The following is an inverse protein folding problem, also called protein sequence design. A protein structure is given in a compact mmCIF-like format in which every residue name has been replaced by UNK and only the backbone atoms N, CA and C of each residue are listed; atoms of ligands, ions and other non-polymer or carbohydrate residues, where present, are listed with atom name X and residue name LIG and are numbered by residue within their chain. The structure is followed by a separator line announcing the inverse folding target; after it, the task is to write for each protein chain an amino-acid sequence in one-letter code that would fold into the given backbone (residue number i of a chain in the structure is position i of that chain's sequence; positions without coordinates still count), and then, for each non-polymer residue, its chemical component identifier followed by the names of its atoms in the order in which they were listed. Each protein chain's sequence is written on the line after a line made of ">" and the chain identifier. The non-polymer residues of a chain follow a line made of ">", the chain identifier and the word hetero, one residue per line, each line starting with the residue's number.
data_IF_860103995373
#
_entry.id   IF_860103995373
#
_cell.length_a   1.000
_cell.length_b   1.000
_cell.length_c   1.000
_cell.angle_alpha   90.00
_cell.angle_beta   90.00
_cell.angle_gamma   90.00
#
_symmetry.space_group_name_H-M   'P 1'
#
loop_
_entity.id
_entity.type
_entity.pdbx_description
1 polymer ?
#
# COMPACT_ATOMS: atom_id res chain seq x y z
N UNK A 1 44.96 -6.01 3.56
CA UNK A 1 44.09 -5.77 2.62
C UNK A 1 42.88 -4.26 3.51
N UNK A 2 42.68 -3.74 2.57
CA UNK A 2 41.51 -2.87 3.57
C UNK A 2 40.42 -3.74 3.58
N UNK A 3 39.86 -3.92 4.92
CA UNK A 3 38.80 -4.65 5.15
C UNK A 3 37.44 -3.93 4.57
N UNK A 4 37.09 -5.05 3.73
CA UNK A 4 35.59 -4.46 2.68
C UNK A 4 34.71 -3.63 4.14
N UNK A 5 34.14 -2.61 4.12
CA UNK A 5 32.89 -2.03 4.83
C UNK A 5 32.50 -3.05 4.89
N UNK A 6 32.05 -3.77 6.05
CA UNK A 6 30.73 -4.10 6.82
C UNK A 6 29.31 -3.86 6.10
N UNK A 7 29.03 -4.32 5.50
CA UNK A 7 27.47 -4.46 4.67
C UNK A 7 26.57 -4.06 5.80
N UNK A 8 25.96 -3.26 6.01
CA UNK A 8 25.25 -3.26 7.31
C UNK A 8 23.56 -3.78 6.73
N UNK A 9 23.39 -4.30 7.89
CA UNK A 9 21.89 -5.13 7.49
C UNK A 9 21.26 -4.57 8.39
N UNK A 10 19.98 -4.37 7.80
CA UNK A 10 18.76 -3.88 8.01
C UNK A 10 16.96 -4.81 7.80
N UNK A 11 16.47 -4.55 8.96
CA UNK A 11 15.13 -5.11 9.01
C UNK A 11 14.33 -3.60 8.94
N UNK A 12 13.65 -4.32 8.14
CA UNK A 12 11.96 -3.32 8.05
C UNK A 12 10.91 -4.10 8.68
N UNK A 13 10.19 -3.73 9.71
CA UNK A 13 8.88 -3.88 9.93
C UNK A 13 7.82 -3.04 9.83
N UNK A 14 6.97 -3.70 8.80
CA UNK A 14 5.54 -2.96 8.27
C UNK A 14 4.97 -4.20 8.38
N UNK A 15 3.85 -4.90 9.09
CA UNK A 15 3.61 -6.25 8.92
C UNK A 15 1.69 -5.84 7.75
N UNK A 16 1.25 -4.88 8.25
CA UNK A 16 -0.09 -4.64 7.30
C UNK A 16 -0.64 -3.19 7.63
N UNK A 17 -1.39 -2.96 7.18
CA UNK A 17 -2.32 -3.20 5.84
C UNK A 17 -1.68 -2.80 4.48
N UNK A 18 -2.21 -3.07 3.29
CA UNK A 18 -1.29 -2.88 1.67
C UNK A 18 -1.18 -1.52 1.90
N UNK A 19 -2.18 -0.39 2.08
CA UNK A 19 -2.10 0.72 1.89
C UNK A 19 -0.73 1.56 2.98
N UNK A 20 -0.38 1.07 4.08
CA UNK A 20 0.45 1.15 5.46
C UNK A 20 1.97 0.74 4.61
N UNK A 21 1.52 -0.11 4.14
CA UNK A 21 2.99 -0.69 3.62
C UNK A 21 3.61 -0.03 2.38
N UNK A 22 2.47 0.40 1.31
CA UNK A 22 2.64 1.44 0.56
C UNK A 22 2.79 2.48 0.64
N UNK A 23 2.64 3.23 1.80
CA UNK A 23 3.80 4.63 2.32
C UNK A 23 4.70 4.55 3.30
N UNK A 24 5.23 2.84 3.25
CA UNK A 24 6.18 3.45 3.58
C UNK A 24 7.13 2.82 2.49
N UNK A 25 7.16 2.30 1.81
CA UNK A 25 7.88 1.65 0.38
C UNK A 25 8.91 3.47 -0.16
N UNK A 26 8.14 4.42 -0.01
CA UNK A 26 8.79 5.14 -0.75
C UNK A 26 10.00 5.38 0.31
N UNK A 27 9.95 5.59 1.67
CA UNK A 27 11.21 6.07 2.30
C UNK A 27 12.24 4.76 2.43
N UNK A 28 11.83 2.98 1.98
CA UNK A 28 12.55 2.35 2.06
C UNK A 28 13.52 2.21 0.60
N UNK A 29 12.59 2.74 -0.59
CA UNK A 29 13.29 2.88 -1.95
C UNK A 29 14.54 4.26 -1.67
N UNK A 30 13.94 4.90 -1.60
CA UNK A 30 15.03 6.20 -0.87
C UNK A 30 16.91 5.67 -0.27
N UNK A 31 16.01 4.65 0.81
CA UNK A 31 17.37 4.81 1.52
C UNK A 31 18.06 3.10 0.26
N UNK A 32 17.17 2.69 0.13
CA UNK A 32 17.60 1.13 -1.43
C UNK A 32 18.71 1.85 -2.40
N UNK A 33 18.36 3.46 -2.84
CA UNK A 33 18.84 4.00 -3.75
C UNK A 33 20.23 4.70 -3.15
N UNK A 34 20.80 5.38 -2.25
CA UNK A 34 21.58 5.67 -1.48
C UNK A 34 22.84 4.73 -1.07
N UNK A 35 21.73 3.76 -0.38
CA UNK A 35 22.88 2.27 -0.15
C UNK A 35 22.74 1.23 -0.88
N UNK A 36 22.64 1.21 -2.32
CA UNK A 36 22.49 -0.60 -2.71
C UNK A 36 23.09 -1.35 -1.95
N UNK A 37 24.29 -1.40 -1.61
CA UNK A 37 24.75 -2.38 -0.99
C UNK A 37 24.31 -2.88 0.29
N UNK A 38 23.61 -2.67 0.80
CA UNK A 38 22.74 -2.85 2.04
C UNK A 38 21.97 -3.88 2.25
N UNK A 39 21.93 -4.82 2.89
CA UNK A 39 20.77 -6.03 3.14
C UNK A 39 19.89 -5.53 3.60
N UNK A 40 18.62 -5.59 2.64
CA UNK A 40 17.73 -4.95 3.86
C UNK A 40 16.78 -6.09 3.93
N UNK A 41 16.09 -6.63 5.16
CA UNK A 41 15.21 -7.59 5.00
C UNK A 41 13.73 -7.02 5.40
N UNK A 42 13.08 -7.49 5.11
CA UNK A 42 11.08 -7.35 5.71
C UNK A 42 10.10 -8.32 5.81
N UNK A 43 10.12 -7.94 7.25
CA UNK A 43 8.78 -8.35 7.51
C UNK A 43 7.08 -8.44 7.45
N UNK A 44 6.70 -8.98 7.37
CA UNK A 44 5.21 -8.39 6.24
C UNK A 44 4.62 -9.88 6.80
N UNK A 45 2.92 -9.57 6.65
CA UNK A 45 1.97 -10.98 7.18
C UNK A 45 2.19 -11.41 5.33
N UNK A 46 1.62 -12.45 5.11
CA UNK A 46 1.56 -13.61 3.86
C UNK A 46 0.86 -12.76 2.93
N UNK A 47 -0.63 -12.39 2.97
CA UNK A 47 -1.12 -11.89 1.68
C UNK A 47 -0.71 -10.37 0.93
N UNK A 48 0.70 -10.21 2.09
CA UNK A 48 1.19 -9.18 1.33
C UNK A 48 2.51 -8.88 0.89
N UNK A 49 2.92 -10.19 0.50
CA UNK A 49 4.04 -10.39 0.41
C UNK A 49 4.24 -10.08 -1.50
N UNK A 50 3.46 -10.05 -1.89
CA UNK A 50 3.17 -9.88 -3.62
C UNK A 50 3.80 -8.28 -3.64
N UNK A 51 3.44 -7.15 -2.66
CA UNK A 51 4.16 -5.97 -2.57
C UNK A 51 5.67 -5.58 -2.53
N UNK A 52 6.34 -6.79 -2.42
CA UNK A 52 7.92 -6.90 -1.99
C UNK A 52 8.43 -7.87 -2.98
N UNK A 53 7.49 -8.73 -3.37
CA UNK A 53 8.56 -9.82 -3.88
C UNK A 53 7.32 -10.95 -4.81
N UNK A 54 7.70 -10.97 -6.33
CA UNK A 54 6.95 -12.38 -6.78
C UNK A 54 6.88 -13.40 -6.36
N UNK A 55 6.42 -14.30 -6.65
CA UNK A 55 6.15 -15.92 -6.02
C UNK A 55 7.48 -16.39 -6.62
N UNK A 56 8.49 -17.56 -5.70
CA UNK A 56 9.31 -18.31 -6.45
C UNK A 56 10.43 -17.51 -6.38
N UNK A 57 10.41 -16.54 -6.06
CA UNK A 57 12.00 -15.65 -6.36
C UNK A 57 12.78 -15.92 -5.01
N UNK A 58 13.80 -15.62 -5.60
CA UNK A 58 14.85 -16.34 -4.59
C UNK A 58 16.06 -15.09 -4.97
N UNK A 59 16.60 -13.88 -4.00
CA UNK A 59 17.10 -12.74 -3.85
C UNK A 59 16.86 -11.68 -4.83
N UNK A 60 17.48 -10.36 -4.85
CA UNK A 60 16.59 -9.09 -5.23
C UNK A 60 17.02 -9.33 -6.78
N UNK A 61 16.20 -8.42 -7.62
CA UNK A 61 16.00 -8.10 -8.80
C UNK A 61 14.66 -7.90 -9.55
N UNK A 62 14.37 -7.64 -10.61
CA UNK A 62 13.16 -7.05 -11.23
C UNK A 62 11.73 -8.02 -10.89
N UNK A 63 11.92 -9.09 -10.05
CA UNK A 63 10.80 -9.76 -9.40
C UNK A 63 10.62 -9.31 -7.65
N UNK A 64 11.71 -8.89 -7.01
CA UNK A 64 12.03 -8.17 -6.09
C UNK A 64 13.04 -7.30 -5.83
N UNK A 65 12.77 -5.99 -6.54
CA UNK A 65 13.50 -4.71 -6.37
C UNK A 65 14.23 -4.36 -5.52
N UNK A 66 13.23 -4.42 -4.08
CA UNK A 66 13.42 -3.22 -2.95
C UNK A 66 14.60 -4.12 -1.82
N UNK A 67 14.12 -5.39 -2.18
CA UNK A 67 14.54 -6.02 -0.72
C UNK A 67 15.43 -7.43 -0.71
N UNK A 68 15.79 -7.69 -0.05
CA UNK A 68 16.98 -8.88 -0.60
C UNK A 68 16.12 -9.98 0.32
N UNK A 69 15.39 -9.99 1.46
CA UNK A 69 14.78 -11.47 1.71
C UNK A 69 13.49 -10.72 2.34
N UNK A 70 12.42 -12.05 2.16
CA UNK A 70 11.22 -10.86 2.80
C UNK A 70 10.64 -12.22 3.92
N UNK A 71 10.56 -11.51 4.88
CA UNK A 71 10.16 -12.76 6.36
C UNK A 71 8.42 -12.74 6.42
N UNK A 72 8.00 -13.89 6.26
CA UNK A 72 6.52 -14.24 6.50
C UNK A 72 6.02 -14.66 7.72
N UNK A 73 5.22 -13.11 8.35
CA UNK A 73 5.07 -13.26 9.65
C UNK A 73 3.71 -13.31 9.63
N UNK A 74 2.71 -14.64 9.95
CA UNK A 74 1.10 -14.43 10.26
C UNK A 74 0.85 -14.08 11.47
N UNK A 75 0.91 -13.00 11.97
CA UNK A 75 0.46 -12.67 12.97
C UNK A 75 -0.93 -12.41 13.08
N UNK A 76 -1.64 -12.11 12.34
CA UNK A 76 -3.44 -12.48 12.63
C UNK A 76 -3.89 -13.91 12.52
N UNK A 77 -3.16 -14.74 12.25
CA UNK A 77 -3.61 -15.98 11.94
C UNK A 77 -2.98 -16.95 13.77
N UNK A 78 -2.10 -15.97 14.02
CA UNK A 78 -1.32 -16.40 15.71
C UNK A 78 -2.31 -16.11 16.85
N UNK A 79 -2.45 -14.71 16.39
CA UNK A 79 -3.88 -13.91 17.20
C UNK A 79 -5.22 -14.80 17.27
N UNK A 80 -6.07 -15.72 16.18
CA UNK A 80 -6.37 -16.38 16.11
C UNK A 80 -6.18 -18.05 17.43
N UNK A 81 -4.94 -18.82 17.62
CA UNK A 81 -4.85 -19.44 18.03
C UNK A 81 -3.38 -19.45 18.76
N UNK A 82 -3.17 -18.71 19.66
CA UNK A 82 -1.59 -17.72 20.19
C UNK A 82 -1.08 -19.37 21.11
N UNK A 83 -1.57 -20.54 21.53
CA UNK A 83 -0.82 -21.53 22.15
C UNK A 83 -1.16 -22.63 21.21
N UNK A 84 -1.76 -22.46 20.09
CA UNK A 84 -1.86 -23.81 19.03
C UNK A 84 -0.15 -24.47 19.14
N UNK A 85 -0.50 -25.58 18.53
CA UNK A 85 1.42 -26.57 18.63
C UNK A 85 1.65 -25.73 17.34
N UNK A 86 1.02 -25.06 15.96
CA UNK A 86 1.38 -24.76 15.08
C UNK A 86 1.58 -23.26 15.03
N UNK A 87 0.85 -22.88 15.57
CA UNK A 87 1.93 -21.11 16.45
C UNK A 87 2.66 -21.09 16.65
N UNK A 88 3.23 -21.65 17.57
CA UNK A 88 4.51 -22.09 18.86
C UNK A 88 5.45 -22.52 17.66
N UNK A 89 4.94 -23.18 16.71
CA UNK A 89 6.30 -23.94 15.82
C UNK A 89 6.35 -22.76 14.92
N UNK A 90 5.76 -22.18 13.73
CA UNK A 90 5.96 -20.93 12.94
C UNK A 90 6.20 -19.70 13.85
N UNK A 91 6.13 -19.68 15.23
CA UNK A 91 6.59 -18.41 16.05
C UNK A 91 8.08 -18.51 16.26
N UNK A 92 8.54 -19.52 16.35
CA UNK A 92 10.01 -20.36 16.62
C UNK A 92 11.05 -20.49 15.41
N UNK A 93 10.30 -20.47 14.18
CA UNK A 93 10.81 -20.14 12.77
C UNK A 93 11.32 -19.00 12.62
N UNK A 94 10.26 -17.96 12.38
CA UNK A 94 10.51 -16.91 12.23
C UNK A 94 11.26 -16.24 13.05
N UNK A 95 11.33 -16.79 14.94
CA UNK A 95 12.73 -15.99 15.31
C UNK A 95 13.68 -16.50 15.39
N UNK A 96 13.61 -17.70 14.75
CA UNK A 96 14.91 -17.97 13.94
C UNK A 96 15.48 -17.21 13.18
N UNK A 97 14.79 -17.48 11.81
CA UNK A 97 14.71 -16.55 10.52
C UNK A 97 15.64 -15.26 10.78
N UNK A 98 14.67 -14.46 11.67
CA UNK A 98 14.87 -13.52 11.87
C UNK A 98 16.26 -12.89 13.07
N UNK A 99 16.87 -13.94 13.66
CA UNK A 99 18.34 -14.13 13.94
C UNK A 99 19.21 -14.65 13.58
N UNK A 100 19.06 -15.41 12.60
CA UNK A 100 19.60 -16.17 12.10
C UNK A 100 20.36 -14.58 10.63
N UNK A 101 19.50 -14.23 10.38
CA UNK A 101 20.03 -12.94 9.31
C UNK A 101 21.16 -11.60 9.70
N UNK A 102 21.19 -11.82 11.41
CA UNK A 102 22.14 -10.72 12.32
C UNK A 102 21.80 -9.23 11.75
N UNK A 103 20.58 -9.40 11.48
CA UNK A 103 20.29 -7.44 11.62
C UNK A 103 21.06 -6.53 12.51
N UNK A 104 21.85 -5.62 12.17
CA UNK A 104 22.43 -4.60 12.62
C UNK A 104 21.52 -3.36 13.47
N UNK A 105 20.40 -2.97 12.40
CA UNK A 105 19.44 -2.28 12.56
C UNK A 105 18.22 -2.45 11.99
N UNK A 106 16.96 -2.43 13.31
CA UNK A 106 15.68 -2.98 12.97
C UNK A 106 14.79 -1.76 12.77
N UNK A 107 14.10 -1.57 12.27
CA UNK A 107 13.33 -0.34 12.24
C UNK A 107 11.68 -0.82 12.10
N UNK A 108 10.32 -0.15 13.02
CA UNK A 108 9.45 -0.88 13.10
C UNK A 108 8.51 0.76 12.48
N UNK A 109 8.31 0.48 11.55
CA UNK A 109 7.35 1.39 10.95
C UNK A 109 5.49 1.03 10.71
N UNK A 110 5.41 0.51 12.03
CA UNK A 110 3.60 0.06 12.16
C UNK A 110 3.64 0.79 13.36
N UNK A 111 4.44 0.64 14.39
CA UNK A 111 4.09 1.16 15.87
C UNK A 111 3.06 0.50 16.64
N UNK A 112 3.08 -0.67 16.37
CA UNK A 112 2.04 -1.50 17.25
C UNK A 112 2.76 -2.35 18.04
N UNK A 113 2.32 -2.85 19.69
CA UNK A 113 2.83 -3.80 20.07
C UNK A 113 3.20 -4.91 19.24
N UNK A 114 2.75 -5.81 18.65
CA UNK A 114 2.95 -7.14 17.70
C UNK A 114 4.42 -6.72 17.08
N UNK A 115 4.05 -5.51 16.41
CA UNK A 115 5.29 -5.37 15.42
C UNK A 115 6.39 -5.04 15.52
N UNK A 116 6.58 -4.23 17.45
CA UNK A 116 7.47 -4.46 18.32
C UNK A 116 7.98 -5.04 18.91
N UNK A 117 7.21 -5.98 19.54
CA UNK A 117 7.60 -7.52 20.00
C UNK A 117 8.49 -8.26 18.62
N UNK A 118 7.41 -8.59 17.41
CA UNK A 118 8.87 -8.93 16.25
C UNK A 118 9.76 -8.42 16.10
N UNK A 119 10.16 -7.22 15.84
CA UNK A 119 11.12 -6.49 15.90
C UNK A 119 12.09 -6.83 16.63
N UNK A 120 11.72 -6.59 18.39
CA UNK A 120 12.84 -7.63 19.23
C UNK A 120 13.55 -8.98 19.02
N UNK A 121 12.67 -9.52 18.36
CA UNK A 121 13.43 -10.76 17.86
C UNK A 121 14.52 -10.99 17.36
N UNK A 122 14.67 -9.69 15.99
CA UNK A 122 15.67 -9.55 15.45
C UNK A 122 16.60 -9.67 16.36
N UNK A 123 16.96 -9.20 17.59
CA UNK A 123 18.16 -8.95 18.34
C UNK A 123 19.10 -7.66 17.62
N UNK A 124 18.20 -7.07 16.94
CA UNK A 124 19.42 -5.44 16.34
C UNK A 124 20.19 -5.29 17.40
N UNK A 125 21.19 -4.05 17.00
CA UNK A 125 21.96 -3.72 17.80
C UNK A 125 21.06 -2.00 18.20
N UNK A 126 20.92 -1.57 16.94
CA UNK A 126 19.62 -0.52 16.93
C UNK A 126 18.31 -0.78 16.56
N UNK A 127 17.30 -0.28 17.45
CA UNK A 127 16.04 -0.54 17.14
C UNK A 127 14.79 0.36 17.59
N UNK A 128 14.70 0.62 15.82
CA UNK A 128 14.90 2.41 15.71
C UNK A 128 12.65 2.34 15.74
N UNK A 129 11.87 3.12 16.05
CA UNK A 129 10.58 3.64 15.68
C UNK A 129 10.30 5.01 16.38
N UNK A 130 8.70 5.35 15.66
CA UNK A 130 8.50 6.53 15.84
C UNK A 130 8.61 6.65 17.91
N UNK A 131 9.03 7.85 18.39
CA UNK A 131 8.50 8.54 19.92
C UNK A 131 6.70 8.24 19.74
N UNK A 132 5.89 8.56 18.76
CA UNK A 132 4.42 8.64 18.88
C UNK A 132 3.71 7.63 18.06
N UNK A 133 4.35 6.70 18.61
CA UNK A 133 3.75 5.30 17.81
C UNK A 133 2.13 5.06 17.53
N UNK A 134 1.42 4.24 16.69
CA UNK A 134 0.03 4.39 16.60
C UNK A 134 -0.66 3.40 18.29
N UNK A 135 0.37 2.36 18.38
CA UNK A 135 0.06 2.02 19.92
C UNK A 135 1.01 2.64 20.83
N UNK A 136 0.85 3.72 21.78
CA UNK A 136 1.36 4.17 22.73
C UNK A 136 2.66 3.14 23.76
N UNK A 137 1.98 2.18 23.95
CA UNK A 137 3.22 1.02 24.57
C UNK A 137 4.61 0.34 23.56
N UNK A 138 3.94 0.68 22.50
CA UNK A 138 5.56 0.13 21.45
C UNK A 138 6.52 0.75 21.82
N UNK A 139 6.39 1.85 21.88
CA UNK A 139 7.47 3.19 21.84
C UNK A 139 8.20 2.78 23.25
N UNK A 140 8.13 1.76 24.19
CA UNK A 140 9.39 1.23 25.41
C UNK A 140 9.63 -0.06 24.76
N UNK A 141 9.49 -0.40 23.63
CA UNK A 141 10.40 -1.38 22.94
C UNK A 141 11.87 -1.04 21.97
N UNK A 142 11.74 0.69 21.36
CA UNK A 142 12.53 1.09 20.87
C UNK A 142 13.29 1.31 21.61
N UNK A 143 14.66 1.40 21.37
CA UNK A 143 16.27 1.83 21.74
C UNK A 143 16.46 3.44 21.49
N UNK A 144 15.88 3.43 19.75
CA UNK A 144 15.99 4.90 19.36
C UNK A 144 14.53 5.23 19.32
N UNK A 145 14.23 6.59 19.41
CA UNK A 145 12.73 7.04 18.97
C UNK A 145 13.04 8.21 18.30
N UNK A 146 12.25 8.54 17.26
CA UNK A 146 12.37 9.50 16.26
C UNK A 146 10.98 9.99 16.29
N UNK A 147 11.26 11.75 16.17
CA UNK A 147 9.89 12.82 16.62
C UNK A 147 9.74 12.71 15.28
N UNK A 148 8.83 12.48 15.01
CA UNK A 148 8.41 13.22 13.27
C UNK A 148 7.47 14.29 13.33
N UNK A 149 7.49 15.03 12.07
CA UNK A 149 6.79 16.26 12.55
C UNK A 149 5.95 16.52 10.50
N UNK A 150 6.16 15.63 10.23
CA UNK A 150 5.67 15.19 8.70
C UNK A 150 3.90 15.22 8.87
N UNK A 151 3.28 15.86 8.30
CA UNK A 151 1.53 15.60 8.16
C UNK A 151 1.40 14.08 7.24
N UNK A 152 1.79 14.01 6.58
CA UNK A 152 1.54 12.40 5.98
C UNK A 152 2.39 11.96 6.06
N UNK A 153 1.72 10.23 6.25
CA UNK A 153 2.60 9.56 6.52
C UNK A 153 3.83 8.75 5.71
N UNK A 154 3.63 9.27 4.60
CA UNK A 154 5.19 9.03 3.54
C UNK A 154 5.90 9.73 4.20
N UNK A 155 5.72 11.38 4.35
CA UNK A 155 7.02 11.97 5.29
C UNK A 155 7.40 11.59 6.76
N UNK A 156 6.59 11.55 7.63
CA UNK A 156 6.97 10.27 8.83
C UNK A 156 7.92 9.25 8.54
N UNK A 157 7.39 8.22 7.58
CA UNK A 157 8.34 7.33 7.26
C UNK A 157 9.74 7.91 6.49
N UNK A 158 9.49 8.60 6.04
CA UNK A 158 11.01 9.20 5.99
C UNK A 158 11.55 9.80 6.82
N UNK A 159 11.31 10.34 7.36
CA UNK A 159 11.85 11.38 9.13
C UNK A 159 12.56 9.92 9.95
N UNK A 160 12.21 9.10 10.19
CA UNK A 160 12.27 7.86 10.35
C UNK A 160 13.51 7.30 9.83
N UNK A 161 13.45 6.49 8.68
CA UNK A 161 14.39 6.31 7.72
C UNK A 161 15.61 7.70 7.54
N UNK A 162 15.78 8.36 7.59
CA UNK A 162 16.62 9.47 7.54
C UNK A 162 17.86 9.30 8.86
N UNK A 163 17.32 8.97 9.68
CA UNK A 163 17.83 8.23 11.06
C UNK A 163 18.47 7.04 10.33
N UNK A 164 18.07 6.51 10.20
CA UNK A 164 18.60 4.63 9.32
C UNK A 164 19.86 5.40 8.54
N UNK A 165 19.47 5.97 7.95
CA UNK A 165 20.80 6.42 6.98
C UNK A 165 21.76 7.36 7.05
N UNK A 166 21.60 7.80 8.52
CA UNK A 166 22.02 9.22 8.69
C UNK A 166 22.54 10.01 8.25
N UNK A 167 21.52 10.65 6.96
CA UNK A 167 21.36 11.50 6.06
C UNK A 167 20.04 12.00 5.96
N UNK A 168 19.61 13.03 5.03
CA UNK A 168 18.52 13.39 4.35
C UNK A 168 18.20 12.52 3.31
N UNK A 169 16.66 11.57 3.47
CA UNK A 169 16.71 11.16 1.69
C UNK A 169 15.11 11.58 1.34
N UNK A 170 15.51 11.15 -0.08
CA UNK A 170 14.06 12.31 -1.04
C UNK A 170 13.40 11.39 -1.02
N UNK A 171 11.63 12.08 -1.36
CA UNK A 171 10.69 10.66 -1.55
C UNK A 171 11.16 10.63 -2.64
N UNK A 172 10.98 9.14 -3.07
CA UNK A 172 10.60 8.49 -4.49
C UNK A 172 10.07 7.42 -4.69
N UNK A 173 9.54 7.16 -5.95
CA UNK A 173 8.56 6.54 -6.76
C UNK A 173 9.04 4.70 -5.96
N UNK A 174 8.14 4.31 -5.13
CA UNK A 174 8.21 2.98 -5.06
C UNK A 174 8.72 1.64 -5.96
N UNK A 175 9.58 1.13 -5.61
CA UNK A 175 9.90 -0.05 -6.39
C UNK A 175 9.20 -1.21 -6.30
N UNK A 176 8.43 -1.31 -7.23
CA UNK A 176 7.34 -2.65 -6.58
C UNK A 176 7.54 -3.81 -7.65
N UNK A 177 7.72 -5.02 -6.99
CA UNK A 177 8.05 -6.17 -8.28
C UNK A 177 7.20 -6.00 -9.52
N UNK A 178 7.60 -7.05 -10.24
CA UNK A 178 7.17 -7.30 -11.96
C UNK A 178 7.19 -8.86 -12.09
N UNK A 179 6.32 -9.30 -12.33
CA UNK A 179 5.54 -10.29 -12.22
C UNK A 179 4.81 -10.55 -13.60
N UNK A 180 5.73 -11.62 -14.19
CA UNK A 180 5.77 -11.93 -15.72
C UNK A 180 4.42 -12.43 -16.19
N UNK A 181 4.12 -13.40 -15.45
CA UNK A 181 2.51 -13.93 -15.81
C UNK A 181 1.59 -12.97 -15.35
N UNK A 182 1.48 -12.04 -13.93
CA UNK A 182 0.68 -10.71 -14.07
C UNK A 182 1.02 -9.98 -15.43
N UNK A 183 1.77 -9.65 -15.99
CA UNK A 183 1.99 -8.74 -16.80
C UNK A 183 1.49 -9.07 -18.17
N UNK A 184 1.63 -10.37 -18.46
CA UNK A 184 1.05 -10.88 -19.47
C UNK A 184 -0.62 -10.95 -19.33
N UNK A 185 -1.19 -11.33 -18.79
CA UNK A 185 -2.41 -11.33 -18.22
C UNK A 185 -2.87 -9.61 -18.46
N UNK A 186 -2.43 -8.69 -17.60
CA UNK A 186 -2.58 -7.26 -17.36
C UNK A 186 -2.67 -6.98 -19.23
N UNK A 187 -1.73 -7.30 -20.15
CA UNK A 187 -1.40 -7.15 -21.56
C UNK A 187 -2.89 -7.54 -22.07
N UNK A 188 -3.48 -8.52 -21.91
CA UNK A 188 -4.45 -9.04 -22.45
C UNK A 188 -6.16 -7.88 -22.59
N UNK A 189 -5.73 -6.70 -21.78
CA UNK A 189 -6.85 -5.56 -21.39
C UNK A 189 -6.47 -4.79 -22.61
N UNK A 190 -7.81 -3.97 -23.19
CA UNK A 190 -7.53 -3.01 -24.08
C UNK A 190 -7.55 -2.07 -23.60
N UNK A 191 -6.54 -0.74 -24.20
CA UNK A 191 -6.41 0.29 -23.77
C UNK A 191 -6.94 1.72 -24.83
N UNK A 192 -6.95 2.46 -24.44
CA UNK A 192 -6.96 2.65 -22.89
C UNK A 192 -7.97 2.37 -21.94
N UNK A 193 -7.53 2.60 -20.98
CA UNK A 193 -8.71 2.48 -19.92
C UNK A 193 -8.54 2.42 -18.26
N UNK A 194 -9.60 3.10 -17.84
CA UNK A 194 -9.62 3.41 -16.19
C UNK A 194 -10.09 2.54 -15.40
N UNK A 195 -9.32 2.41 -14.47
CA UNK A 195 -9.56 1.35 -13.46
C UNK A 195 -10.57 2.28 -12.40
N UNK A 196 -11.40 1.72 -12.01
CA UNK A 196 -12.45 1.85 -10.94
C UNK A 196 -12.35 0.54 -9.38
N UNK A 197 -12.47 0.80 -8.51
CA UNK A 197 -11.91 0.52 -7.38
C UNK A 197 -13.35 1.01 -6.56
N UNK A 198 -14.39 0.32 -6.42
CA UNK A 198 -15.51 0.60 -6.24
C UNK A 198 -15.47 0.16 -3.94
N UNK A 199 -14.63 -1.24 -4.05
CA UNK A 199 -14.19 -2.12 -2.79
C UNK A 199 -13.54 -0.93 -1.94
N UNK A 200 -13.89 -1.12 -0.16
CA UNK A 200 -13.35 -0.49 1.02
C UNK A 200 -13.50 -1.28 2.10
N UNK A 201 -12.62 -0.85 2.99
CA UNK A 201 -12.50 -1.73 4.14
C UNK A 201 -13.46 -1.86 5.09
N UNK A 202 -14.11 -0.70 5.03
CA UNK A 202 -15.82 -0.81 5.52
C UNK A 202 -16.64 0.34 4.88
N UNK A 203 -18.40 -0.03 4.95
CA UNK A 203 -19.09 0.48 4.71
C UNK A 203 -18.93 2.50 4.24
N UNK A 204 -18.34 2.82 5.52
CA UNK A 204 -18.64 4.55 5.55
C UNK A 204 -17.50 5.06 4.76
N UNK A 205 -16.66 4.30 4.14
CA UNK A 205 -15.69 4.84 2.68
C UNK A 205 -16.50 3.74 1.43
N UNK A 206 -17.46 3.21 1.80
CA UNK A 206 -17.94 3.56 0.22
C UNK A 206 -18.40 4.23 -0.62
N UNK A 207 -18.20 4.13 -1.55
CA UNK A 207 -19.55 5.30 -2.50
C UNK A 207 -20.14 4.29 -3.29
N UNK A 208 -21.51 4.77 -3.67
CA UNK A 208 -22.72 3.46 -4.14
C UNK A 208 -22.45 3.21 -5.58
N UNK A 209 -22.28 2.03 -5.37
CA UNK A 209 -22.08 1.25 -6.47
C UNK A 209 -23.16 1.49 -7.95
N UNK A 210 -24.49 2.12 -7.46
CA UNK A 210 -24.69 2.76 -8.91
C UNK A 210 -24.19 4.06 -9.19
N UNK A 211 -23.13 4.92 -8.31
CA UNK A 211 -22.70 5.91 -9.10
C UNK A 211 -21.59 5.51 -9.66
N UNK A 212 -20.85 4.46 -9.29
CA UNK A 212 -19.55 3.88 -10.28
C UNK A 212 -19.76 3.28 -11.08
N UNK A 213 -21.50 2.91 -11.24
CA UNK A 213 -22.14 2.02 -12.61
C UNK A 213 -22.16 3.55 -13.79
N UNK A 214 -23.19 4.56 -13.02
CA UNK A 214 -23.13 5.81 -14.08
C UNK A 214 -21.64 6.16 -14.85
N UNK A 215 -20.76 6.37 -13.41
CA UNK A 215 -19.95 6.93 -14.14
C UNK A 215 -18.88 6.14 -15.47
N UNK A 216 -19.06 4.67 -15.04
CA UNK A 216 -18.83 3.89 -15.74
C UNK A 216 -19.29 3.84 -17.37
N UNK A 217 -20.84 4.16 -17.51
CA UNK A 217 -21.32 4.56 -18.81
C UNK A 217 -20.86 5.91 -18.88
N UNK A 218 -20.92 6.76 -18.56
CA UNK A 218 -19.85 8.20 -18.69
C UNK A 218 -18.80 7.82 -19.28
N UNK A 219 -17.77 7.05 -18.92
CA UNK A 219 -16.21 6.69 -18.96
C UNK A 219 -16.29 6.28 -20.46
N UNK A 220 -16.88 5.37 -20.94
CA UNK A 220 -17.59 4.22 -21.84
C UNK A 220 -18.07 4.97 -22.91
N UNK A 221 -19.09 5.97 -22.70
CA UNK A 221 -19.30 6.89 -23.94
C UNK A 221 -18.37 8.13 -24.23
N UNK A 222 -17.52 8.37 -23.23
CA UNK A 222 -16.03 9.56 -23.40
C UNK A 222 -15.26 8.63 -24.30
N UNK A 223 -15.48 7.03 -25.04
CA UNK A 223 -14.52 6.35 -25.69
C UNK A 223 -13.08 5.74 -24.60
N UNK A 224 -13.38 5.91 -23.41
CA UNK A 224 -12.56 4.86 -22.42
C UNK A 224 -12.96 3.29 -22.33
N UNK A 225 -12.15 2.41 -21.99
CA UNK A 225 -12.51 1.35 -21.34
C UNK A 225 -12.11 1.58 -20.03
N UNK A 226 -13.22 0.37 -19.64
CA UNK A 226 -13.91 0.40 -18.15
C UNK A 226 -13.14 -0.83 -17.49
N UNK A 227 -12.29 -1.23 -16.32
CA UNK A 227 -12.03 -1.94 -15.60
C UNK A 227 -12.69 -1.63 -14.49
N UNK A 228 -13.42 -2.30 -13.66
CA UNK A 228 -13.82 -2.85 -11.98
C UNK A 228 -12.82 -3.83 -11.85
N UNK A 229 -11.88 -3.12 -10.55
CA UNK A 229 -11.12 -4.95 -9.68
C UNK A 229 -12.24 -4.76 -8.92
N UNK A 230 -12.46 -6.08 -8.29
CA UNK A 230 -12.98 -7.26 -7.34
C UNK A 230 -11.72 -7.77 -6.35
N UNK A 231 -11.77 -6.79 -5.03
CA UNK A 231 -10.99 -7.66 -4.28
C UNK A 231 -11.65 -8.43 -3.72
N UNK A 232 -10.82 -9.13 -2.67
CA UNK A 232 -11.14 -10.47 -1.96
C UNK A 232 -12.79 -10.05 -1.23
N UNK A 233 -13.87 -11.03 -1.60
CA UNK A 233 -15.20 -10.48 -0.83
C UNK A 233 -15.83 -9.56 -1.54
N UNK A 234 -15.78 -8.53 -2.82
CA UNK A 234 -15.66 -7.91 -3.27
C UNK A 234 -16.52 -8.14 -4.86
N UNK A 235 -16.96 -9.59 -4.97
CA UNK A 235 -17.44 -10.14 -6.72
C UNK A 235 -18.89 -9.63 -6.67
N UNK A 236 -19.17 -9.44 -5.81
CA UNK A 236 -21.08 -9.20 -5.23
C UNK A 236 -20.78 -7.79 -5.75
N UNK A 237 -20.32 -6.65 -5.49
CA UNK A 237 -20.20 -5.13 -5.01
C UNK A 237 -19.81 -4.67 -6.90
N UNK A 238 -18.39 -5.36 -7.58
CA UNK A 238 -18.04 -4.71 -9.11
C UNK A 238 -19.12 -5.66 -9.95
N UNK A 239 -20.04 -6.94 -9.38
CA UNK A 239 -20.85 -7.95 -10.27
C UNK A 239 -22.09 -6.26 -10.31
N UNK A 240 -22.46 -5.79 -9.27
CA UNK A 240 -23.43 -4.85 -9.11
C UNK A 240 -23.21 -3.66 -9.95
N UNK A 241 -21.73 -3.11 -10.09
CA UNK A 241 -21.73 -1.89 -10.81
C UNK A 241 -21.79 -2.30 -12.19
N UNK A 242 -21.37 -3.52 -12.95
CA UNK A 242 -21.38 -4.01 -14.52
C UNK A 242 -22.73 -4.50 -14.53
N UNK A 243 -23.87 -4.97 -13.83
CA UNK A 243 -25.47 -5.04 -14.14
C UNK A 243 -25.69 -3.42 -14.12
N UNK A 244 -25.45 -2.90 -13.20
CA UNK A 244 -26.52 -1.56 -13.51
C UNK A 244 -25.79 -0.06 -14.59
N UNK A 245 -24.74 -0.26 -14.91
CA UNK A 245 -24.14 0.53 -16.21
C UNK A 245 -23.93 -0.27 -17.65
N UNK A 246 -25.19 -1.43 -17.67
CA UNK A 246 -25.46 -2.41 -18.71
C UNK A 246 -24.35 -3.23 -19.39
N UNK A 247 -23.35 -3.65 -18.65
CA UNK A 247 -21.94 -4.32 -19.11
C UNK A 247 -21.02 -3.28 -19.24
N UNK A 248 -20.83 -2.07 -19.15
CA UNK A 248 -20.10 -1.60 -19.68
C UNK A 248 -18.47 -1.64 -19.24
N UNK A 249 -18.56 -2.30 -17.61
CA UNK A 249 -16.92 -2.20 -17.64
C UNK A 249 -16.67 -3.73 -17.44
N UNK A 250 -15.62 -4.31 -17.78
CA UNK A 250 -14.86 -5.61 -17.61
C UNK A 250 -14.84 -6.02 -16.09
N UNK A 251 -14.97 -6.84 -15.59
CA UNK A 251 -14.73 -6.77 -14.01
C UNK A 251 -13.63 -8.06 -14.00
N UNK A 252 -12.49 -7.95 -13.07
CA UNK A 252 -11.47 -7.87 -13.22
C UNK A 252 -11.41 -8.57 -11.36
N UNK A 253 -10.73 -9.99 -11.18
CA UNK A 253 -10.81 -10.98 -10.00
C UNK A 253 -9.08 -10.60 -9.68
N UNK A 254 -8.50 -9.62 -9.13
CA UNK A 254 -6.55 -9.99 -9.75
C UNK A 254 -6.51 -10.33 -8.25
N UNK A 255 -5.40 -11.42 -8.12
CA UNK A 255 -4.21 -11.13 -6.94
C UNK A 255 -3.69 -9.99 -7.27
N UNK A 256 -2.37 -9.60 -5.85
CA UNK A 256 -1.91 -8.28 -5.87
C UNK A 256 -1.14 -8.14 -6.75
N UNK A 257 -0.41 -9.30 -7.24
CA UNK A 257 0.41 -8.89 -8.54
C UNK A 257 -0.12 -8.78 -9.76
N UNK A 258 -1.00 -9.23 -9.85
CA UNK A 258 -2.21 -8.76 -10.92
C UNK A 258 -2.67 -7.30 -11.02
N UNK A 259 -2.98 -6.91 -9.95
CA UNK A 259 -3.89 -5.81 -9.56
C UNK A 259 -2.37 -4.86 -10.09
N UNK A 260 -0.91 -5.11 -9.14
CA UNK A 260 -0.05 -4.06 -9.68
C UNK A 260 0.21 -4.10 -11.37
N UNK A 261 0.06 -5.32 -11.79
CA UNK A 261 0.51 -4.97 -13.55
C UNK A 261 -0.79 -4.54 -14.67
N UNK A 262 -2.22 -4.55 -13.93
CA UNK A 262 -3.10 -4.01 -14.49
C UNK A 262 -3.01 -2.24 -14.31
N UNK A 263 -2.83 -1.79 -12.32
CA UNK A 263 -2.76 -0.73 -12.29
C UNK A 263 -1.82 0.33 -12.99
N UNK A 264 -0.32 -0.77 -13.51
CA UNK A 264 0.32 0.09 -14.56
C UNK A 264 0.04 0.47 -15.63
N UNK A 265 -0.84 -0.42 -16.40
CA UNK A 265 -1.49 0.21 -17.72
C UNK A 265 -2.41 0.60 -17.80
N UNK A 266 -2.98 0.96 -16.49
CA UNK A 266 -4.40 1.78 -16.43
C UNK A 266 -3.95 3.49 -16.93
N UNK A 267 -4.78 4.27 -17.15
CA UNK A 267 -4.93 6.04 -17.62
C UNK A 267 -4.73 6.33 -16.76
N UNK A 268 -5.91 6.04 -15.82
CA UNK A 268 -6.32 7.38 -14.69
C UNK A 268 -6.66 5.91 -13.60
N UNK A 269 -7.01 6.51 -12.31
CA UNK A 269 -7.27 4.82 -11.13
C UNK A 269 -8.49 6.26 -10.49
N UNK A 270 -9.86 5.34 -10.41
CA UNK A 270 -10.82 6.00 -9.43
C UNK A 270 -11.28 5.31 -8.20
N UNK A 271 -11.24 5.86 -7.21
CA UNK A 271 -11.78 4.72 -5.84
C UNK A 271 -11.94 5.95 -4.66
N UNK A 272 -12.28 4.88 -3.49
CA UNK A 272 -12.20 5.29 -2.42
C UNK A 272 -10.53 5.33 -1.41
N UNK A 273 -10.48 5.75 -0.30
CA UNK A 273 -9.17 5.91 0.35
C UNK A 273 -9.35 4.02 0.74
N UNK A 274 -8.34 3.50 -0.25
CA UNK A 274 -7.92 2.09 -0.01
C UNK A 274 -6.45 1.47 -0.78
N UNK A 275 -5.86 0.44 -0.68
CA UNK A 275 -5.10 0.08 -0.91
C UNK A 275 -4.42 0.08 -2.43
N UNK A 276 -5.82 -0.45 -3.16
CA UNK A 276 -5.41 0.05 -4.59
C UNK A 276 -5.56 1.60 -4.79
N UNK A 277 -5.84 2.00 -4.27
CA UNK A 277 -6.05 3.56 -4.52
C UNK A 277 -4.04 4.33 -4.02
N UNK A 278 -3.86 3.62 -3.15
CA UNK A 278 -2.52 4.21 -2.95
C UNK A 278 -1.43 3.45 -3.64
N UNK A 279 -2.06 2.38 -4.35
CA UNK A 279 -1.25 1.89 -4.92
C UNK A 279 -1.01 2.78 -6.51
N UNK A 280 -2.06 2.78 -6.93
CA UNK A 280 -1.99 3.67 -7.94
C UNK A 280 -1.12 4.76 -7.90
N UNK A 281 -1.36 5.68 -6.71
CA UNK A 281 -0.11 6.75 -6.29
C UNK A 281 1.10 6.33 -6.41
N UNK A 282 1.34 5.44 -5.72
CA UNK A 282 2.73 4.67 -5.81
C UNK A 282 3.37 4.12 -7.32
N UNK A 283 2.44 4.04 -8.20
CA UNK A 283 2.99 3.91 -8.78
C UNK A 283 3.10 5.10 -10.31
N UNK A 284 3.04 6.24 -9.44
CA UNK A 284 2.86 7.59 -10.54
C UNK A 284 1.95 7.41 -11.27
N UNK A 285 0.85 6.71 -11.10
CA UNK A 285 -0.35 6.73 -12.11
C UNK A 285 -1.37 8.06 -11.47
N UNK A 286 -1.91 9.01 -12.81
CA UNK A 286 -3.21 9.91 -12.24
C UNK A 286 -4.09 9.28 -11.27
N UNK A 287 -4.95 9.58 -10.12
CA UNK A 287 -5.22 9.21 -9.23
C UNK A 287 -6.80 9.99 -9.04
N UNK A 288 -8.35 9.96 -9.40
CA UNK A 288 -9.10 10.73 -8.45
C UNK A 288 -9.39 9.66 -6.84
N UNK A 289 -9.29 10.11 -6.26
CA UNK A 289 -9.33 9.64 -5.04
C UNK A 289 -10.87 10.21 -4.18
N UNK A 290 -11.99 9.55 -4.15
CA UNK A 290 -13.17 9.48 -2.89
C UNK A 290 -13.06 9.40 -1.46
N UNK A 291 -12.64 10.67 -0.67
CA UNK A 291 -12.69 10.68 0.55
C UNK A 291 -14.27 11.15 1.36
N UNK A 292 -14.40 10.32 2.51
CA UNK A 292 -15.49 10.48 3.27
C UNK A 292 -14.81 10.39 4.63
N UNK A 293 -15.02 9.79 5.44
CA UNK A 293 -14.30 10.18 6.82
C UNK A 293 -13.49 9.95 7.89
N UNK A 294 -11.95 9.87 6.71
CA UNK A 294 -10.89 9.88 6.53
C UNK A 294 -10.11 11.27 6.33
N UNK A 295 -8.63 11.27 6.54
CA UNK A 295 -8.09 12.92 5.89
C UNK A 295 -7.23 12.12 5.13
N UNK A 296 -7.48 12.76 3.90
CA UNK A 296 -6.29 12.65 2.73
C UNK A 296 -4.86 13.64 3.29
N UNK A 297 -5.00 14.46 3.06
CA UNK A 297 -3.86 15.17 4.27
C UNK A 297 -2.58 14.59 5.03
N UNK A 298 -3.17 13.54 5.68
CA UNK A 298 -2.54 12.40 5.98
C UNK A 298 -2.34 11.06 5.58
N UNK A 299 -3.48 10.36 4.84
CA UNK A 299 -2.85 9.52 4.31
C UNK A 299 -3.68 9.41 2.91
N UNK A 300 -3.56 10.90 2.00
CA UNK A 300 -4.41 10.43 0.81
C UNK A 300 -3.30 9.84 -0.29
N UNK A 301 -3.30 10.12 -1.44
CA UNK A 301 -2.25 10.07 -2.70
C UNK A 301 -1.30 11.08 -2.05
N UNK A 302 0.39 10.72 -2.54
CA UNK A 302 1.11 11.82 -2.43
C UNK A 302 1.83 11.90 -3.27
N UNK A 303 2.80 12.58 -3.92
CA UNK A 303 3.17 12.86 -4.76
C UNK A 303 2.38 12.25 -6.35
N UNK A 304 2.95 13.32 -7.47
CA UNK A 304 2.01 12.57 -9.22
C UNK A 304 1.30 13.54 -8.99
N UNK A 305 0.25 13.17 -10.33
CA UNK A 305 -1.08 13.68 -10.32
C UNK A 305 -2.40 13.41 -9.85
N UNK A 306 -3.14 13.90 -9.00
CA UNK A 306 -3.92 13.48 -8.26
C UNK A 306 -5.19 15.00 -7.97
N UNK A 307 -6.48 14.16 -7.71
CA UNK A 307 -7.23 15.11 -7.45
C UNK A 307 -8.43 14.41 -6.31
N UNK A 308 -8.37 15.07 -5.62
CA UNK A 308 -8.98 14.60 -3.84
C UNK A 308 -10.26 14.81 -3.78
N UNK A 309 -11.55 14.76 -3.90
CA UNK A 309 -13.12 14.92 -3.68
C UNK A 309 -13.64 14.60 -2.68
N UNK A 310 -13.28 15.64 -1.30
CA UNK A 310 -14.03 15.19 0.08
C UNK A 310 -14.95 16.41 0.31
N UNK A 311 -16.09 16.06 1.15
CA UNK A 311 -16.94 17.29 1.50
C UNK A 311 -16.81 18.13 2.78
N UNK A 312 -16.47 19.27 2.76
CA UNK A 312 -15.47 19.99 3.85
C UNK A 312 -15.98 19.70 4.84
N UNK A 313 -17.36 19.30 5.57
CA UNK A 313 -17.96 18.50 6.59
C UNK A 313 -17.57 17.20 6.88
N UNK A 314 -17.33 16.61 6.24
CA UNK A 314 -17.28 15.22 6.45
C UNK A 314 -16.21 15.17 7.35
N UNK A 315 -16.84 14.51 8.46
CA UNK A 315 -16.39 14.22 10.10
C UNK A 315 -15.17 13.02 9.72
N UNK A 316 -14.01 13.09 10.77
CA UNK A 316 -12.95 12.73 10.94
C UNK A 316 -13.43 11.63 11.72
N UNK A 317 -13.68 10.50 11.25
CA UNK A 317 -14.36 9.22 11.93
C UNK A 317 -13.50 7.87 11.33
N UNK A 318 -13.45 7.15 12.44
CA UNK A 318 -12.54 5.98 12.57
C UNK A 318 -13.34 4.94 12.70
N UNK A 319 -14.57 5.04 12.83
CA UNK A 319 -15.88 4.12 13.58
C UNK A 319 -15.79 3.18 12.19
N UNK A 320 -16.35 1.96 12.70
CA UNK A 320 -16.17 1.24 11.22
C UNK A 320 -18.02 0.97 11.06
N UNK A 321 -18.60 2.07 10.43
CA UNK A 321 -19.43 2.10 10.42
C UNK A 321 -20.16 1.17 9.08
N UNK A 322 -21.19 0.21 8.80
CA UNK A 322 -21.76 -0.03 7.94
C UNK A 322 -22.39 0.63 6.54
N UNK A 323 -23.23 1.58 7.09
CA UNK A 323 -23.45 2.88 6.22
C UNK A 323 -22.24 3.76 5.38
N UNK A 324 -22.30 4.27 3.89
CA UNK A 324 -21.88 5.35 3.95
C UNK A 324 -21.66 6.60 4.43
N UNK A 325 -20.73 7.19 4.84
CA UNK A 325 -20.68 8.44 5.12
C UNK A 325 -21.58 9.62 4.39
N UNK A 326 -22.06 10.03 5.05
CA UNK A 326 -23.58 11.65 4.52
C UNK A 326 -22.56 12.27 3.48
N UNK A 327 -21.09 12.99 4.02
CA UNK A 327 -20.25 13.81 2.98
C UNK A 327 -19.76 13.12 1.78
N UNK A 328 -19.72 11.94 1.95
CA UNK A 328 -19.70 10.91 0.59
C UNK A 328 -20.64 11.10 -0.58
N UNK A 329 -22.17 10.73 0.21
CA UNK A 329 -23.02 10.70 -0.80
C UNK A 329 -23.52 12.09 -1.34
N UNK A 330 -22.66 13.50 -0.93
CA UNK A 330 -22.58 14.46 -1.78
C UNK A 330 -21.69 14.68 -3.16
N UNK A 331 -20.70 13.31 -3.06
CA UNK A 331 -20.08 13.77 -4.64
C UNK A 331 -20.63 12.90 -5.41
N UNK A 332 -21.00 13.70 -6.47
CA UNK A 332 -21.84 13.31 -7.54
C UNK A 332 -20.85 12.37 -8.76
N UNK A 333 -21.17 11.53 -9.56
CA UNK A 333 -20.55 11.08 -10.81
C UNK A 333 -19.99 11.98 -11.79
N UNK A 334 -21.09 13.30 -11.65
CA UNK A 334 -20.75 14.43 -12.80
C UNK A 334 -19.15 14.89 -11.95
N UNK A 335 -19.21 15.35 -10.90
CA UNK A 335 -17.64 15.94 -10.23
C UNK A 335 -16.67 15.08 -10.39
N UNK A 336 -16.70 13.51 -10.30
CA UNK A 336 -15.94 12.62 -9.96
C UNK A 336 -14.93 12.34 -12.04
N UNK A 337 -16.37 12.65 -12.64
CA UNK A 337 -15.98 12.63 -14.03
C UNK A 337 -15.52 13.86 -14.96
N UNK A 338 -15.79 14.76 -13.97
CA UNK A 338 -14.54 16.56 -14.38
C UNK A 338 -13.37 16.21 -13.90
N UNK A 339 -13.33 15.71 -13.00
CA UNK A 339 -11.87 15.79 -12.25
C UNK A 339 -11.30 14.27 -13.26
N UNK A 340 -11.90 13.55 -13.52
CA UNK A 340 -11.33 12.06 -14.12
C UNK A 340 -10.70 13.08 -15.69
N UNK A 341 -11.70 13.62 -16.35
CA UNK A 341 -11.37 14.28 -17.84
C UNK A 341 -9.80 15.29 -17.66
N UNK A 342 -10.19 16.32 -16.37
CA UNK A 342 -8.87 17.14 -15.94
C UNK A 342 -8.07 16.28 -16.09
N UNK A 343 -7.21 15.44 -15.28
CA UNK A 343 -6.28 14.50 -15.08
C UNK A 343 -6.09 13.55 -16.76
N UNK A 344 -6.95 13.74 -17.60
CA UNK A 344 -6.84 12.58 -18.97
C UNK A 344 -5.96 13.50 -19.59
N UNK A 345 -6.70 14.54 -19.99
CA UNK A 345 -6.27 15.59 -20.64
C UNK A 345 -4.67 16.11 -19.95
N UNK A 346 -4.49 16.76 -18.63
CA UNK A 346 -3.24 16.92 -18.56
C UNK A 346 -1.52 15.54 -19.22
N UNK A 347 -2.35 14.27 -18.77
CA UNK A 347 -1.43 13.59 -19.30
C UNK A 347 -0.98 13.42 -20.92
N UNK A 348 -2.28 14.08 -21.85
CA UNK A 348 -1.85 13.77 -22.91
C UNK A 348 -1.09 14.75 -23.77
N UNK A 349 -0.70 15.92 -22.86
CA UNK A 349 0.07 17.26 -23.15
C UNK A 349 1.24 16.93 -22.47
N UNK A 350 1.91 15.79 -21.85
CA UNK A 350 3.22 15.85 -21.43
C UNK A 350 3.44 14.13 -22.44
#
# INVERSE_FOLDING_TARGET
>A
MPEQPKQLRLLVVRLSAMGDILHALPAVTALREAHPEWHIGWAVEPQWKPLLAAEGVIGRGPRMPLVDCVHVVPARQWARSPLGPKTMREVRRVRRELRDEQYDVCVDLQGALRSAVIAKWARAKRLIGEDAPRERLARYFFKERVRTSGVHVIEQATEVMNVVAEDSLPVRCPLLPRDPEAERKASALATPFVLLIPGAGWGAKRWPSERYAELATRLRDAGYGVVVNAGPGEDSLAGEVARLSGGAPTVLRSSIAELIAVTRRAELVIGGDTGPLHLASALGKPVVGIFGPTDPARNGPFGGNFRVLRHPESRRDHTRHAAPEAGLLTITPESVMAAAMELLQEERVH
#
